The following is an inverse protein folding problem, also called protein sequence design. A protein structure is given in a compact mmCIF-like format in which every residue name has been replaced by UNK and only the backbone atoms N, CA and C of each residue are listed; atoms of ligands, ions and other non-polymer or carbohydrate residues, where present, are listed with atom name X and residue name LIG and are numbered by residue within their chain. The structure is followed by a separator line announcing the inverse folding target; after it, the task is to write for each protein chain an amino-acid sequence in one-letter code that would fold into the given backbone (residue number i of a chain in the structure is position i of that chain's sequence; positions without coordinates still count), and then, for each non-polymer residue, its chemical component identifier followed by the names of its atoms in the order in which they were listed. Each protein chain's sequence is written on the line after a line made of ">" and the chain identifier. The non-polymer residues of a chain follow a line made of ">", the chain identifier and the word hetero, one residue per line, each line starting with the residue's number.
data_IF_063230916055
#
_entry.id   IF_063230916055
#
_cell.length_a   1.000
_cell.length_b   1.000
_cell.length_c   1.000
_cell.angle_alpha   90.00
_cell.angle_beta   90.00
_cell.angle_gamma   90.00
#
_symmetry.space_group_name_H-M   'P 1'
#
loop_
_entity.id
_entity.type
_entity.pdbx_description
1 polymer ?
#
# COMPACT_ATOMS: atom_id res chain seq x y z
N UNK A 1 31.37 -3.82 48.04
CA UNK A 1 30.39 -4.60 47.54
C UNK A 1 29.31 -4.01 47.02
N UNK A 2 29.18 -3.47 45.76
CA UNK A 2 27.99 -3.11 44.95
C UNK A 2 27.34 -3.93 44.27
N UNK A 3 26.35 -3.86 44.37
CA UNK A 3 25.46 -4.69 43.64
C UNK A 3 24.86 -4.09 42.39
N UNK A 4 24.81 -3.89 41.53
CA UNK A 4 23.85 -3.22 40.34
C UNK A 4 22.67 -3.19 39.98
N UNK A 5 21.64 -3.16 40.14
CA UNK A 5 20.14 -3.30 39.76
C UNK A 5 20.42 -3.16 38.66
N UNK A 6 19.85 -4.30 37.85
CA UNK A 6 19.32 -3.93 36.33
C UNK A 6 17.92 -3.59 36.46
N UNK A 7 17.64 -2.49 35.69
CA UNK A 7 16.60 -1.72 35.48
C UNK A 7 16.30 -2.12 33.81
N UNK A 8 15.28 -3.11 33.47
CA UNK A 8 15.08 -3.25 32.51
C UNK A 8 13.97 -1.97 31.82
N UNK A 9 14.46 -1.35 30.93
CA UNK A 9 13.68 -0.23 30.31
C UNK A 9 12.90 -0.83 29.05
N UNK A 10 11.83 -0.29 29.68
CA UNK A 10 11.20 -0.94 28.06
C UNK A 10 10.37 -0.34 26.95
N UNK A 11 10.95 -1.01 26.35
CA UNK A 11 11.19 -0.03 24.57
C UNK A 11 9.48 -0.21 24.72
N UNK A 12 9.38 1.48 24.92
CA UNK A 12 7.72 1.97 24.54
C UNK A 12 8.21 2.89 23.47
N UNK A 13 7.34 2.47 22.03
CA UNK A 13 7.38 3.09 21.03
C UNK A 13 7.42 4.43 21.04
N UNK A 14 8.59 5.13 20.64
CA UNK A 14 8.41 6.60 20.57
C UNK A 14 7.86 7.10 19.51
N UNK A 15 6.59 7.38 20.18
CA UNK A 15 5.31 7.74 18.68
C UNK A 15 5.94 9.64 18.90
N UNK A 16 6.92 9.51 17.60
CA UNK A 16 7.48 11.06 17.23
C UNK A 16 5.97 11.97 17.15
N UNK A 17 6.09 13.13 17.98
CA UNK A 17 5.20 13.92 17.85
C UNK A 17 4.53 15.35 16.94
N UNK A 18 5.27 14.74 15.41
CA UNK A 18 4.94 15.33 14.26
C UNK A 18 3.34 15.94 14.31
N UNK A 19 3.17 17.64 14.40
CA UNK A 19 1.71 17.59 13.88
C UNK A 19 1.61 17.00 12.47
N UNK A 20 0.82 16.15 12.71
CA UNK A 20 -0.41 15.80 11.48
C UNK A 20 -0.60 16.79 10.17
N UNK A 21 -0.06 16.86 9.24
CA UNK A 21 -0.26 18.31 8.04
C UNK A 21 -1.75 17.42 7.49
N UNK A 22 -2.01 18.63 6.88
CA UNK A 22 -3.54 17.98 5.90
C UNK A 22 -3.16 19.45 4.77
N UNK A 23 -3.60 19.13 3.64
CA UNK A 23 -3.35 19.29 2.33
C UNK A 23 -3.70 18.79 1.42
N UNK A 24 -4.37 19.54 0.14
CA UNK A 24 -4.35 19.27 -0.78
C UNK A 24 -3.30 18.47 -2.27
N UNK A 25 -3.37 17.97 -3.57
CA UNK A 25 -2.12 17.43 -3.92
C UNK A 25 -1.66 17.91 -4.51
N UNK A 26 -2.42 19.35 -4.89
CA UNK A 26 -1.89 20.56 -5.24
C UNK A 26 -0.44 21.28 -4.28
N UNK A 27 -0.58 21.06 -2.70
CA UNK A 27 0.10 21.39 -1.92
C UNK A 27 0.74 20.78 -2.12
N UNK A 28 0.42 19.52 -1.85
CA UNK A 28 1.73 18.33 -1.96
C UNK A 28 2.53 18.42 -2.66
N UNK A 29 2.17 19.00 -4.05
CA UNK A 29 3.00 18.82 -5.25
C UNK A 29 4.16 19.97 -4.92
N UNK A 30 3.59 21.44 -4.59
CA UNK A 30 4.42 22.53 -4.32
C UNK A 30 4.90 22.37 -3.18
N UNK A 31 4.77 21.83 -2.34
CA UNK A 31 5.95 21.96 -1.20
C UNK A 31 6.45 20.40 -1.56
N UNK A 32 7.02 19.57 -2.46
CA UNK A 32 7.71 18.59 -2.53
C UNK A 32 9.05 19.45 -3.21
N UNK A 33 8.34 20.03 -4.38
CA UNK A 33 9.55 21.35 -5.35
C UNK A 33 9.64 21.96 -4.71
N UNK A 34 8.92 23.04 -3.88
CA UNK A 34 9.99 23.36 -2.42
C UNK A 34 10.90 22.67 -1.72
N UNK A 35 11.17 21.92 -1.61
CA UNK A 35 12.34 20.82 -0.92
C UNK A 35 12.99 20.29 -1.62
N UNK A 36 12.97 20.42 -3.06
CA UNK A 36 13.83 19.96 -3.80
C UNK A 36 15.76 20.33 -3.48
N UNK A 37 16.46 19.77 -3.37
CA UNK A 37 17.77 19.98 -3.27
C UNK A 37 17.92 20.10 -1.44
N UNK A 38 17.23 20.27 -0.83
CA UNK A 38 16.99 20.28 0.94
C UNK A 38 17.52 18.92 1.29
N UNK A 39 17.91 18.68 2.59
CA UNK A 39 18.76 17.55 3.28
C UNK A 39 17.67 16.50 3.40
N UNK A 40 17.67 15.34 3.18
CA UNK A 40 16.73 14.30 2.60
C UNK A 40 15.51 14.54 3.94
N UNK A 41 16.03 14.42 5.29
CA UNK A 41 15.09 14.54 6.57
C UNK A 41 14.36 15.69 6.62
N UNK A 42 14.09 16.26 5.47
CA UNK A 42 12.81 17.91 5.55
C UNK A 42 11.51 16.97 4.57
N UNK A 43 11.73 15.62 4.29
CA UNK A 43 10.52 14.63 3.67
C UNK A 43 9.59 14.50 5.05
N UNK A 44 10.12 14.36 6.48
CA UNK A 44 9.31 14.44 7.55
C UNK A 44 8.38 15.53 7.82
N UNK A 45 8.51 16.90 7.06
CA UNK A 45 8.12 17.98 7.40
C UNK A 45 6.23 17.86 6.52
N UNK A 46 5.94 16.42 5.52
CA UNK A 46 5.05 16.19 4.46
C UNK A 46 4.75 15.40 5.35
N UNK A 47 5.04 14.30 6.20
CA UNK A 47 4.21 13.59 7.62
C UNK A 47 2.30 14.23 7.38
N UNK A 48 1.82 13.14 7.28
CA UNK A 48 0.15 13.99 7.37
C UNK A 48 -0.77 13.29 6.57
N UNK A 49 -1.82 13.70 6.09
CA UNK A 49 -2.87 13.62 4.92
C UNK A 49 -2.79 14.00 4.23
N UNK A 50 -3.32 14.14 2.72
CA UNK A 50 -3.23 15.16 1.46
C UNK A 50 -4.34 14.19 0.51
N UNK A 51 -5.35 15.09 0.73
CA UNK A 51 -6.49 15.11 -0.12
C UNK A 51 -6.00 14.81 -1.83
N UNK A 52 -5.96 14.07 -2.54
CA UNK A 52 -5.88 13.49 -3.88
C UNK A 52 -7.18 13.98 -5.02
N UNK A 53 -8.19 14.16 -4.55
CA UNK A 53 -9.57 14.62 -5.11
C UNK A 53 -9.99 12.82 -4.90
N UNK A 54 -10.07 12.05 -5.49
CA UNK A 54 -10.64 10.56 -5.26
C UNK A 54 -10.34 9.63 -4.77
N UNK A 55 -9.19 10.04 -3.96
CA UNK A 55 -8.61 9.48 -2.52
C UNK A 55 -7.47 10.40 -1.68
N UNK A 56 -7.71 9.84 -0.76
CA UNK A 56 -6.35 10.30 0.59
C UNK A 56 -5.19 9.83 0.32
N UNK A 57 -3.79 10.42 0.23
CA UNK A 57 -3.36 9.88 0.68
C UNK A 57 -1.86 10.35 1.74
N UNK A 58 -2.09 9.26 2.78
CA UNK A 58 -1.54 9.29 4.01
C UNK A 58 0.31 8.68 3.78
N UNK A 59 0.95 9.68 4.31
CA UNK A 59 2.25 9.86 4.73
C UNK A 59 2.58 9.23 6.12
N UNK A 60 2.45 8.17 6.69
CA UNK A 60 2.86 7.55 8.10
C UNK A 60 4.32 7.81 8.51
N UNK A 61 4.79 7.72 7.72
CA UNK A 61 6.22 7.33 8.22
C UNK A 61 6.98 7.92 7.04
N UNK A 62 8.33 9.12 7.03
CA UNK A 62 8.88 8.94 5.87
C UNK A 62 10.29 8.47 6.41
N UNK A 63 10.87 7.93 5.62
CA UNK A 63 12.44 7.58 5.82
C UNK A 63 13.55 8.37 6.41
N UNK A 64 14.27 8.13 7.19
CA UNK A 64 15.30 9.15 7.61
C UNK A 64 15.78 9.60 7.03
N UNK A 65 16.48 8.57 5.80
CA UNK A 65 17.53 8.91 5.13
C UNK A 65 17.38 7.95 3.54
N UNK A 66 17.87 8.10 2.42
CA UNK A 66 17.48 7.57 1.25
C UNK A 66 17.96 5.82 1.08
N UNK A 67 18.80 5.45 2.38
CA UNK A 67 19.17 4.28 2.49
C UNK A 67 18.68 3.50 3.47
N UNK A 68 17.77 4.09 4.22
CA UNK A 68 16.82 3.56 5.29
C UNK A 68 15.87 2.59 4.56
N UNK A 69 14.83 1.89 5.57
CA UNK A 69 13.70 1.28 5.29
C UNK A 69 13.07 2.15 4.52
N UNK A 70 12.14 2.02 3.45
CA UNK A 70 11.58 2.79 2.47
C UNK A 70 10.43 3.81 3.43
N UNK A 71 9.78 4.69 2.81
CA UNK A 71 8.39 5.70 3.64
C UNK A 71 7.71 4.74 3.35
N UNK A 72 6.48 4.59 4.61
CA UNK A 72 5.14 4.20 4.75
C UNK A 72 4.13 5.09 4.06
N UNK A 73 3.12 4.84 3.64
CA UNK A 73 2.01 5.49 2.82
C UNK A 73 0.85 4.37 3.01
N UNK A 74 -0.19 5.04 2.99
CA UNK A 74 -1.84 4.21 3.03
C UNK A 74 -2.37 5.32 1.81
N UNK A 75 -2.74 4.63 0.74
CA UNK A 75 -3.87 5.34 -0.39
C UNK A 75 -5.40 4.44 0.04
N UNK A 76 -5.98 5.95 0.48
CA UNK A 76 -7.80 5.34 0.91
C UNK A 76 -8.70 6.31 0.32
N UNK A 77 -9.07 5.47 -0.21
CA UNK A 77 -10.52 5.81 -1.52
C UNK A 77 -11.25 4.72 -0.90
N UNK A 78 -12.47 6.32 -0.57
CA UNK A 78 -13.76 6.35 -0.23
C UNK A 78 -14.79 5.00 -1.15
N UNK A 79 -15.48 4.96 -0.65
CA UNK A 79 -16.07 3.20 -1.56
C UNK A 79 -17.49 4.32 -2.07
N UNK A 80 -17.66 5.64 -2.23
CA UNK A 80 -18.52 6.40 -2.78
C UNK A 80 -17.50 6.77 -4.26
N UNK A 81 -16.28 6.80 -4.10
CA UNK A 81 -15.81 6.63 -5.31
C UNK A 81 -15.25 5.06 -5.71
N UNK A 82 -14.48 3.97 -5.14
CA UNK A 82 -14.19 2.94 -5.03
C UNK A 82 -15.42 2.11 -6.21
N UNK A 83 -16.83 2.09 -5.28
CA UNK A 83 -18.10 1.78 -6.13
C UNK A 83 -17.71 0.14 -6.01
N UNK A 84 -17.46 -0.89 -4.97
CA UNK A 84 -17.53 -2.03 -5.21
C UNK A 84 -18.60 -2.37 -4.47
N UNK A 85 -19.58 -3.20 -4.93
CA UNK A 85 -20.91 -3.79 -4.45
C UNK A 85 -20.56 -4.40 -3.29
N UNK A 86 -21.43 -4.51 -2.09
CA UNK A 86 -21.47 -4.91 -0.52
C UNK A 86 -21.65 -6.67 -0.78
N UNK A 87 -21.99 -7.38 -1.75
CA UNK A 87 -21.47 -8.41 -2.05
C UNK A 87 -20.13 -9.03 -2.43
N UNK A 88 -19.28 -8.29 -2.67
CA UNK A 88 -17.95 -8.78 -2.69
C UNK A 88 -17.11 -8.22 -1.48
N UNK A 89 -18.09 -7.92 -0.40
CA UNK A 89 -16.72 -7.91 1.05
C UNK A 89 -18.02 -7.95 1.92
N UNK A 90 -18.85 -8.55 1.76
CA UNK A 90 -20.17 -8.49 3.59
C UNK A 90 -19.58 -9.92 4.07
N UNK A 91 -19.64 -10.41 3.15
CA UNK A 91 -19.06 -12.11 3.94
C UNK A 91 -17.17 -12.05 4.04
N UNK A 92 -17.09 -12.71 5.29
CA UNK A 92 -15.78 -12.46 5.60
C UNK A 92 -14.73 -13.19 4.53
N UNK A 93 -14.95 -14.41 4.10
CA UNK A 93 -14.47 -14.99 2.86
C UNK A 93 -14.37 -14.26 1.53
N UNK A 94 -15.49 -13.95 1.14
CA UNK A 94 -14.92 -13.10 0.11
C UNK A 94 -14.92 -11.34 0.32
N UNK A 95 -14.69 -11.26 1.33
CA UNK A 95 -13.51 -9.93 1.78
C UNK A 95 -12.17 -9.75 1.58
N UNK A 96 -12.09 -11.30 2.03
CA UNK A 96 -10.93 -11.31 2.05
C UNK A 96 -10.38 -11.77 0.66
N UNK A 97 -11.00 -12.41 -0.08
CA UNK A 97 -10.57 -12.80 -1.85
C UNK A 97 -10.73 -11.31 -2.47
N UNK A 98 -11.40 -10.40 -1.89
CA UNK A 98 -11.46 -8.70 -2.52
C UNK A 98 -10.13 -8.50 -2.33
N UNK A 99 -9.94 -8.61 -1.04
CA UNK A 99 -8.70 -7.74 -0.42
C UNK A 99 -7.03 -8.06 -1.44
N UNK A 100 -7.11 -9.64 -1.64
CA UNK A 100 -6.33 -10.35 -2.41
C UNK A 100 -6.44 -10.14 -3.43
N UNK A 101 -7.44 -10.19 -4.17
CA UNK A 101 -7.59 -9.37 -5.62
C UNK A 101 -6.66 -8.07 -5.87
N UNK A 102 -7.69 -7.32 -5.33
CA UNK A 102 -7.27 -5.78 -5.17
C UNK A 102 -5.42 -5.76 -4.92
N UNK A 103 -5.23 -6.59 -3.95
CA UNK A 103 -3.43 -6.61 -3.81
C UNK A 103 -2.29 -6.86 -4.75
N UNK A 104 -3.03 -7.72 -5.64
CA UNK A 104 -2.87 -8.52 -7.23
C UNK A 104 -2.83 -7.27 -8.16
N UNK A 105 -3.80 -6.51 -8.10
CA UNK A 105 -4.15 -5.71 -9.19
C UNK A 105 -3.04 -4.16 -8.99
N UNK A 106 -3.43 -4.33 -7.76
CA UNK A 106 -2.61 -3.21 -7.39
C UNK A 106 -1.01 -3.26 -7.40
N UNK A 107 -0.22 -4.70 -6.99
CA UNK A 107 0.97 -4.74 -7.60
C UNK A 107 1.17 -5.04 -9.67
N UNK A 108 -0.01 -5.13 -10.47
CA UNK A 108 0.06 -5.09 -11.50
C UNK A 108 -0.20 -4.08 -12.15
N UNK A 109 -0.62 -3.36 -11.76
CA UNK A 109 -0.32 -1.35 -12.17
C UNK A 109 0.62 -1.15 -11.36
N UNK A 110 1.15 -1.04 -10.79
CA UNK A 110 2.53 -0.51 -10.28
C UNK A 110 3.71 -1.17 -10.95
N UNK A 111 3.93 -2.32 -11.50
CA UNK A 111 4.98 -2.89 -12.41
C UNK A 111 4.48 -2.39 -14.01
N UNK A 112 3.12 -2.66 -14.27
CA UNK A 112 2.73 -1.72 -15.48
C UNK A 112 3.30 -0.24 -15.90
N UNK A 113 3.43 0.60 -14.85
CA UNK A 113 3.50 1.67 -14.71
C UNK A 113 5.56 1.87 -14.82
N UNK A 114 6.02 0.77 -14.69
CA UNK A 114 7.55 0.60 -14.57
C UNK A 114 8.16 1.62 -12.65
N UNK A 115 7.30 1.22 -12.06
CA UNK A 115 7.16 1.97 -10.64
C UNK A 115 7.82 1.22 -9.54
N UNK A 116 8.21 -0.09 -9.88
CA UNK A 116 8.78 -1.27 -9.26
C UNK A 116 10.46 -1.36 -9.65
N UNK A 117 10.58 -0.63 -10.52
CA UNK A 117 11.98 -0.40 -11.35
C UNK A 117 12.53 0.38 -10.18
N UNK A 118 13.64 0.35 -9.18
CA UNK A 118 14.86 0.92 -8.91
C UNK A 118 14.81 1.57 -9.72
N UNK A 119 15.50 3.11 -10.13
CA UNK A 119 16.38 4.15 -11.20
C UNK A 119 18.28 3.21 -11.33
N UNK A 120 18.28 2.13 -12.27
CA UNK A 120 19.62 1.92 -12.39
C UNK A 120 20.23 2.56 -11.35
N UNK A 121 21.02 1.67 -11.14
CA UNK A 121 22.01 1.50 -10.10
C UNK A 121 23.33 2.70 -10.49
N UNK A 122 23.28 4.06 -10.63
CA UNK A 122 24.35 5.07 -11.25
C UNK A 122 25.21 5.46 -10.35
N UNK A 123 25.79 4.42 -9.63
CA UNK A 123 26.99 4.60 -8.44
C UNK A 123 26.74 5.37 -7.14
N UNK A 124 26.98 5.63 -6.20
CA UNK A 124 26.71 6.26 -4.90
C UNK A 124 26.18 7.70 -4.81
N UNK A 125 26.70 8.27 -5.64
CA UNK A 125 25.98 9.96 -6.48
C UNK A 125 24.87 10.14 -7.54
N UNK A 126 24.09 8.64 -7.61
CA UNK A 126 23.39 8.18 -8.82
C UNK A 126 22.44 8.94 -8.05
N UNK A 127 20.86 9.31 -8.60
CA UNK A 127 19.40 9.28 -8.63
C UNK A 127 18.58 8.18 -8.00
N UNK A 128 18.35 8.05 -7.03
CA UNK A 128 17.51 6.64 -6.35
C UNK A 128 16.44 7.03 -5.69
N UNK A 129 15.44 6.08 -5.44
CA UNK A 129 14.11 5.92 -5.24
C UNK A 129 13.34 6.77 -6.18
N UNK A 130 12.12 6.44 -6.15
CA UNK A 130 10.54 6.98 -6.37
C UNK A 130 10.05 5.47 -7.16
N UNK A 131 10.51 3.98 -6.51
CA UNK A 131 10.07 2.91 -6.70
C UNK A 131 8.64 2.70 -5.46
N UNK A 132 8.00 2.26 -5.61
CA UNK A 132 6.58 2.01 -5.45
C UNK A 132 6.47 0.38 -5.05
N UNK A 133 6.41 0.29 -3.57
CA UNK A 133 6.64 -1.15 -3.13
C UNK A 133 5.26 -1.91 -2.75
N UNK A 134 4.59 -2.73 -2.95
CA UNK A 134 3.13 -3.23 -2.26
C UNK A 134 3.89 -4.83 -1.89
N UNK A 135 3.83 -5.24 -0.41
CA UNK A 135 3.16 -6.58 -0.53
C UNK A 135 2.99 -7.52 -1.48
N UNK A 136 4.16 -8.42 -2.33
CA UNK A 136 3.00 -9.45 -3.21
C UNK A 136 2.50 -10.73 -2.94
N UNK A 137 1.78 -11.05 -3.11
CA UNK A 137 0.98 -12.03 -2.83
C UNK A 137 1.65 -13.48 -3.73
N UNK A 138 1.29 -14.15 -3.35
CA UNK A 138 1.86 -15.84 -3.20
C UNK A 138 0.90 -16.15 -3.91
N UNK A 139 0.38 -18.11 -4.62
CA UNK A 139 -0.55 -18.56 -4.77
C UNK A 139 -1.82 -18.52 -4.32
N UNK A 140 -1.67 -18.20 -2.23
CA UNK A 140 -2.56 -18.51 -1.73
C UNK A 140 -3.64 -17.09 -1.29
N UNK A 141 -4.54 -17.82 -1.29
CA UNK A 141 -5.73 -16.43 -0.72
C UNK A 141 -5.31 -15.84 0.50
N UNK A 142 -4.99 -15.26 1.32
CA UNK A 142 -4.87 -14.89 2.88
C UNK A 142 -4.92 -13.77 3.26
N UNK A 143 -5.82 -13.34 4.55
CA UNK A 143 -6.06 -12.26 4.55
C UNK A 143 -4.69 -11.48 4.94
N UNK A 144 -4.39 -10.20 4.61
CA UNK A 144 -3.20 -9.50 4.62
C UNK A 144 -3.62 -8.13 5.06
N UNK A 145 -2.31 -6.89 5.64
CA UNK A 145 -2.85 -5.98 5.97
C UNK A 145 -2.59 -4.37 4.61
N UNK A 146 -2.01 -5.29 3.16
CA UNK A 146 -2.00 -4.75 2.28
C UNK A 146 -3.00 -3.87 2.03
N UNK A 147 -4.38 -4.93 1.76
CA UNK A 147 -5.41 -4.02 1.43
C UNK A 147 -6.68 -4.52 2.28
N UNK A 148 -7.68 -3.44 2.65
CA UNK A 148 -8.29 -3.39 3.12
C UNK A 148 -9.43 -3.09 2.95
N UNK A 149 -10.40 -3.47 2.75
CA UNK A 149 -11.92 -3.28 2.59
C UNK A 149 -13.04 -3.08 3.22
N UNK A 150 -13.89 -2.71 3.55
CA UNK A 150 -15.13 -2.10 4.62
C UNK A 150 -15.88 -1.15 3.74
N UNK A 151 -17.21 -0.56 4.91
CA UNK A 151 -18.24 -0.04 3.79
C UNK A 151 -18.09 1.78 3.86
N UNK A 152 -16.97 1.90 4.41
CA UNK A 152 -16.53 2.61 4.19
C UNK A 152 -15.42 3.34 3.15
N UNK A 153 -14.30 2.69 3.10
CA UNK A 153 -13.18 2.76 2.22
C UNK A 153 -12.30 1.41 1.27
N UNK A 154 -11.73 1.53 0.60
CA UNK A 154 -10.97 0.62 0.14
C UNK A 154 -9.38 1.46 0.94
N UNK A 155 -8.67 1.08 1.09
CA UNK A 155 -7.16 0.98 1.26
C UNK A 155 -6.38 0.32 1.38
N UNK A 156 -5.04 0.76 0.55
CA UNK A 156 -3.98 0.39 -0.40
C UNK A 156 -3.04 0.74 0.91
N UNK A 157 -1.96 0.01 1.34
CA UNK A 157 -0.86 0.24 1.91
C UNK A 157 0.50 -0.32 1.27
N UNK A 158 1.38 0.84 1.15
CA UNK A 158 2.57 0.81 0.09
C UNK A 158 3.66 1.39 0.80
N UNK A 159 4.88 1.10 0.46
CA UNK A 159 5.87 1.64 0.77
C UNK A 159 6.27 2.40 -0.77
N UNK A 160 7.47 3.54 -0.55
CA UNK A 160 7.48 4.18 -1.52
C UNK A 160 9.31 4.72 -1.04
N UNK A 161 9.77 4.40 -1.83
CA UNK A 161 11.23 5.53 -1.35
C UNK A 161 11.82 6.75 -2.16
N UNK A 162 11.14 7.49 -0.98
CA UNK A 162 11.39 9.26 -1.72
C UNK A 162 12.26 9.77 -1.96
N UNK A 163 12.44 9.57 -3.92
CA UNK A 163 13.58 10.10 -4.67
C UNK A 163 14.75 11.24 -3.78
N UNK A 164 16.13 11.36 -3.96
CA UNK A 164 17.08 12.00 -3.66
C UNK A 164 18.36 11.29 -4.39
N UNK A 165 19.18 12.77 -4.90
CA UNK A 165 20.57 12.20 -4.99
C UNK A 165 21.69 12.48 -3.55
N UNK A 166 21.98 11.86 -3.39
CA UNK A 166 23.01 11.67 -2.30
C UNK A 166 22.28 11.71 -1.11
N UNK A 167 22.27 12.86 -0.47
CA UNK A 167 21.46 13.09 0.93
C UNK A 167 20.45 14.16 0.48
N UNK A 168 20.58 14.53 -0.96
CA UNK A 168 19.72 15.85 -1.17
C UNK A 168 17.79 14.96 -1.95
N UNK A 169 17.01 15.86 -1.43
CA UNK A 169 15.80 15.80 -1.92
C UNK A 169 15.94 15.86 -3.18
N UNK A 170 15.43 14.97 -4.44
CA UNK A 170 14.71 14.90 -5.56
C UNK A 170 13.34 15.55 -5.47
N UNK A 171 12.95 16.68 -5.79
CA UNK A 171 11.33 17.65 -5.07
C UNK A 171 10.69 17.12 -6.49
N UNK A 172 11.37 17.43 -7.27
CA UNK A 172 10.12 17.38 -8.89
C UNK A 172 9.77 15.70 -8.93
N UNK A 173 11.12 15.06 -8.65
CA UNK A 173 10.77 13.66 -8.96
C UNK A 173 9.75 13.20 -8.31
N UNK A 174 10.03 13.12 -6.63
CA UNK A 174 9.24 12.58 -5.49
C UNK A 174 7.31 13.47 -6.40
N UNK A 175 7.33 14.72 -6.37
CA UNK A 175 6.10 15.19 -6.81
C UNK A 175 5.69 14.57 -8.23
N UNK A 176 6.44 13.79 -9.41
CA UNK A 176 5.99 13.47 -10.20
C UNK A 176 5.41 11.72 -9.84
N UNK A 177 6.55 11.23 -8.46
CA UNK A 177 5.84 9.70 -8.31
C UNK A 177 4.69 9.90 -7.52
N UNK A 178 4.37 10.56 -6.64
CA UNK A 178 3.24 10.97 -6.15
C UNK A 178 1.77 11.98 -6.34
N UNK A 179 1.94 12.91 -7.05
CA UNK A 179 0.80 13.25 -7.49
C UNK A 179 0.71 13.19 -9.12
N UNK A 180 1.23 12.48 -9.76
CA UNK A 180 0.88 11.83 -11.30
C UNK A 180 0.57 10.39 -11.17
N UNK A 181 1.97 9.98 -11.40
CA UNK A 181 2.13 8.52 -10.96
C UNK A 181 0.92 7.24 -10.34
N UNK A 182 1.49 7.76 -8.85
CA UNK A 182 0.71 7.17 -8.37
C UNK A 182 -1.37 7.28 -8.40
N UNK A 183 -1.94 8.29 -8.18
CA UNK A 183 -3.29 8.65 -9.24
C UNK A 183 -4.00 7.97 -10.12
N UNK A 184 -2.39 7.11 -11.06
CA UNK A 184 -2.77 7.00 -12.56
C UNK A 184 -2.93 4.96 -11.38
N UNK A 185 -2.10 4.42 -10.67
CA UNK A 185 -1.87 3.36 -10.25
C UNK A 185 -3.27 3.16 -9.81
N UNK A 186 -4.52 4.06 -9.25
CA UNK A 186 -5.42 3.85 -7.99
C UNK A 186 -6.43 3.80 -8.98
N UNK A 187 -6.37 4.54 -9.94
CA UNK A 187 -7.40 4.78 -10.76
C UNK A 187 -7.51 3.22 -11.78
N UNK A 188 -6.32 2.65 -11.56
CA UNK A 188 -6.17 1.32 -12.11
C UNK A 188 -6.88 0.12 -11.58
N UNK A 189 -6.60 -0.09 -10.64
CA UNK A 189 -6.48 -1.40 -9.23
C UNK A 189 -7.46 -1.12 -8.30
N UNK A 190 -8.11 0.11 -7.68
CA UNK A 190 -8.85 0.55 -6.50
C UNK A 190 -10.02 0.91 -7.30
N UNK A 191 -10.55 1.10 -8.14
CA UNK A 191 -11.83 1.39 -8.38
C UNK A 191 -12.76 0.19 -9.27
N UNK A 192 -13.91 -0.01 -8.68
CA UNK A 192 -14.04 -1.05 -9.13
C UNK A 192 -14.73 -1.07 -10.67
N UNK A 193 -15.15 0.00 -11.37
CA UNK A 193 -15.08 0.73 -13.13
C UNK A 193 -14.01 0.07 -13.63
N UNK A 194 -12.78 0.09 -13.39
CA UNK A 194 -11.71 -0.06 -13.83
C UNK A 194 -11.15 -1.44 -14.08
N UNK A 195 -11.68 -2.46 -13.09
CA UNK A 195 -11.48 -3.92 -13.20
C UNK A 195 -12.54 -4.44 -14.01
N UNK A 196 -12.23 -5.73 -14.50
CA UNK A 196 -13.07 -6.60 -15.35
C UNK A 196 -13.65 -7.27 -14.18
N UNK A 197 -14.91 -6.80 -14.18
CA UNK A 197 -16.17 -7.36 -13.36
C UNK A 197 -16.03 -8.68 -13.62
N UNK A 198 -16.22 -9.57 -14.33
CA UNK A 198 -16.66 -11.17 -14.51
C UNK A 198 -15.18 -11.68 -14.03
N UNK A 199 -14.24 -11.13 -14.43
CA UNK A 199 -12.48 -11.69 -13.56
C UNK A 199 -12.97 -12.02 -12.45
N UNK A 200 -13.34 -10.66 -11.76
CA UNK A 200 -13.53 -10.37 -10.00
C UNK A 200 -14.39 -11.50 -9.52
N UNK A 201 -15.51 -11.44 -10.10
CA UNK A 201 -17.01 -12.58 -9.48
C UNK A 201 -16.59 -13.79 -9.56
N UNK A 202 -15.98 -14.45 -10.86
CA UNK A 202 -15.17 -15.84 -11.40
C UNK A 202 -14.26 -16.36 -9.89
N UNK A 203 -13.31 -15.10 -9.47
CA UNK A 203 -11.95 -15.18 -8.71
C UNK A 203 -12.48 -15.28 -7.19
N UNK A 204 -13.92 -14.47 -6.84
CA UNK A 204 -14.75 -13.86 -5.40
C UNK A 204 -15.78 -15.86 -5.62
N UNK A 205 -15.91 -15.82 -6.30
CA UNK A 205 -16.78 -17.53 -6.53
C UNK A 205 -15.97 -18.61 -6.26
N UNK A 206 -14.79 -18.58 -7.02
CA UNK A 206 -13.52 -19.96 -6.72
C UNK A 206 -13.37 -19.41 -4.98
N UNK A 207 -12.61 -18.78 -4.61
CA UNK A 207 -12.57 -18.92 -3.23
C UNK A 207 -13.51 -19.10 -2.13
N UNK A 208 -14.90 -18.30 -2.50
CA UNK A 208 -15.67 -19.16 -1.42
C UNK A 208 -16.49 -20.32 -1.68
N UNK A 209 -16.23 -21.56 -2.73
CA UNK A 209 -16.55 -22.37 -2.96
C UNK A 209 -15.51 -23.73 -2.34
N UNK A 210 -14.24 -23.00 -2.15
CA UNK A 210 -13.33 -23.42 -1.83
C UNK A 210 -13.26 -23.61 -0.45
N UNK A 211 -13.64 -22.59 0.46
CA UNK A 211 -14.14 -22.04 1.79
C UNK A 211 -15.25 -23.34 2.21
N UNK A 212 -16.37 -22.94 1.62
CA UNK A 212 -17.75 -23.83 1.34
C UNK A 212 -17.40 -25.79 1.43
N UNK A 213 -16.02 -26.11 0.26
CA UNK A 213 -16.25 -27.13 0.04
C UNK A 213 -15.32 -27.91 1.79
N UNK A 214 -14.57 -26.72 1.79
CA UNK A 214 -13.46 -27.25 3.41
C UNK A 214 -14.09 -27.42 4.64
N UNK A 215 -15.27 -26.70 4.53
CA UNK A 215 -16.40 -26.31 5.49
C UNK A 215 -16.94 -27.79 5.56
N UNK A 216 -17.80 -28.20 4.58
CA UNK A 216 -18.31 -29.36 4.30
C UNK A 216 -17.88 -30.74 4.12
N UNK A 217 -16.30 -30.86 4.27
CA UNK A 217 -15.57 -32.25 4.87
C UNK A 217 -15.74 -32.60 5.80
N UNK A 218 -16.04 -32.53 6.52
CA UNK A 218 -16.51 -33.31 8.07
C UNK A 218 -17.83 -33.65 8.18
N UNK A 219 -18.77 -32.81 7.47
CA UNK A 219 -20.29 -33.44 7.55
C UNK A 219 -20.59 -34.62 6.32
N UNK A 220 -19.52 -34.98 5.71
CA UNK A 220 -19.26 -35.86 4.92
C UNK A 220 -17.96 -37.21 5.08
N UNK A 221 -17.89 -37.07 6.45
CA UNK A 221 -16.93 -37.58 7.02
C UNK A 221 -15.51 -37.99 5.95
N UNK A 222 -15.54 -36.94 5.47
CA UNK A 222 -13.91 -36.77 4.67
C UNK A 222 -12.74 -35.74 4.81
N UNK A 223 -11.30 -36.34 5.02
CA UNK A 223 -10.38 -35.33 5.49
C UNK A 223 -10.20 -34.25 4.95
N UNK A 224 -10.40 -34.79 2.98
CA UNK A 224 -9.55 -34.00 1.88
C UNK A 224 -10.73 -34.57 0.90
N UNK A 225 -10.62 -33.02 -0.45
CA UNK A 225 -11.41 -33.75 -1.04
C UNK A 225 -10.63 -32.99 -2.60
N UNK A 226 -10.43 -33.66 -3.55
CA UNK A 226 -9.54 -33.33 -4.43
C UNK A 226 -10.66 -33.12 -6.09
N UNK A 227 -10.60 -32.46 -6.54
CA UNK A 227 -11.46 -32.41 -7.55
C UNK A 227 -10.74 -32.79 -9.23
N UNK A 228 -11.63 -33.89 -9.72
CA UNK A 228 -11.25 -34.28 -10.72
C UNK A 228 -10.54 -33.60 -11.94
N UNK A 229 -9.43 -33.82 -12.33
CA UNK A 229 -8.26 -32.43 -12.92
C UNK A 229 -7.33 -31.66 -12.68
N UNK A 230 -7.59 -31.65 -11.08
CA UNK A 230 -6.66 -31.13 -10.56
C UNK A 230 -5.35 -30.95 -10.65
#
# INVERSE_FOLDING_TARGET
>A
PGGGGWHQQQDEPMVDSYSSREGTGSQLADELRRLDGRPYPAYKDLIGSWNMGDFTLLLDKAQSDPYAPPSHFRVRVPQSVAKFPAAAYNSKIRNVALCDYLTRQLCQAVSAGGLDNAAENRGWHGSKGGDVRVETPGQHVIQRSAVVVNDQFVEARCTIALPAQGRSIEGHKAAQTLTQYLPHVVAKSLLYAALNASHLHAFLDSIEDQEHLRQSLADHDLVAFVADGS
#
